data_IF_745184206927
#
_entry.id   IF_745184206927
#
_cell.length_a   1.000
_cell.length_b   1.000
_cell.length_c   1.000
_cell.angle_alpha   90.00
_cell.angle_beta   90.00
_cell.angle_gamma   90.00
#
_symmetry.space_group_name_H-M   'P 1'
#
loop_
_entity.id
_entity.type
_entity.pdbx_description
1 polymer ?
#
# COMPACT_ATOMS: atom_id res chain seq x y z
N UNK A 1 -41.47 -2.44 7.75
CA UNK A 1 -41.17 -1.79 6.48
C UNK A 1 -42.56 -0.50 6.80
N UNK A 2 -41.80 0.21 7.13
CA UNK A 2 -42.23 2.10 6.69
C UNK A 2 -41.27 2.50 6.41
N UNK A 3 -41.46 3.43 5.46
CA UNK A 3 -39.74 4.37 5.29
C UNK A 3 -39.54 6.00 5.85
N UNK A 4 -41.52 6.28 6.48
CA UNK A 4 -41.59 7.69 6.93
C UNK A 4 -41.79 7.05 8.54
N UNK A 5 -41.00 7.79 9.34
CA UNK A 5 -41.97 7.97 10.46
C UNK A 5 -42.02 9.25 10.81
N UNK A 6 -43.50 9.35 11.30
CA UNK A 6 -43.63 10.57 12.21
C UNK A 6 -42.97 11.19 13.36
N UNK A 7 -42.63 12.35 13.08
CA UNK A 7 -41.88 12.82 14.36
C UNK A 7 -43.71 13.87 15.19
N UNK A 8 -43.71 13.76 16.18
CA UNK A 8 -44.74 14.09 17.07
C UNK A 8 -43.16 15.24 17.76
N UNK A 9 -43.92 16.54 18.20
CA UNK A 9 -42.93 17.91 18.30
C UNK A 9 -42.87 17.24 19.93
N UNK A 10 -43.18 16.11 20.54
CA UNK A 10 -42.79 15.68 22.03
C UNK A 10 -42.14 14.32 21.84
N UNK A 11 -42.26 13.43 20.72
CA UNK A 11 -41.43 12.34 19.97
C UNK A 11 -41.48 11.87 19.20
N UNK A 12 -40.32 10.60 18.52
CA UNK A 12 -40.25 10.43 17.21
C UNK A 12 -40.86 8.61 17.53
N UNK A 13 -42.08 8.37 16.35
CA UNK A 13 -42.18 6.86 16.46
C UNK A 13 -40.66 6.30 16.55
N UNK A 14 -40.37 4.97 17.33
CA UNK A 14 -39.13 4.54 17.28
C UNK A 14 -39.41 3.08 16.20
N UNK A 15 -38.34 3.11 15.58
CA UNK A 15 -38.37 1.89 14.51
C UNK A 15 -38.11 0.65 15.68
N UNK A 16 -39.21 -0.28 16.29
CA UNK A 16 -39.26 -1.38 17.14
C UNK A 16 -39.77 -2.60 16.52
N UNK A 17 -39.12 -3.13 15.49
CA UNK A 17 -38.98 -4.37 15.07
C UNK A 17 -38.08 -5.44 15.47
N UNK A 18 -37.13 -4.64 15.99
CA UNK A 18 -35.81 -5.92 15.70
C UNK A 18 -35.82 -7.12 16.81
N UNK A 19 -36.22 -7.01 17.84
CA UNK A 19 -36.48 -7.99 19.03
C UNK A 19 -36.73 -9.50 18.26
N UNK A 20 -37.97 -9.43 17.76
CA UNK A 20 -38.75 -10.67 17.40
C UNK A 20 -37.83 -11.30 16.18
N UNK A 21 -37.62 -10.54 14.99
CA UNK A 21 -36.78 -10.97 13.83
C UNK A 21 -35.78 -11.30 14.63
N UNK A 22 -34.62 -10.82 15.74
CA UNK A 22 -33.44 -11.85 15.93
C UNK A 22 -33.98 -13.62 16.07
N UNK A 23 -35.14 -13.95 17.05
CA UNK A 23 -35.43 -15.04 17.68
C UNK A 23 -35.69 -16.00 16.26
N UNK A 24 -35.14 -16.03 15.07
CA UNK A 24 -35.04 -16.80 14.15
C UNK A 24 -33.79 -16.96 13.30
N UNK A 25 -32.94 -15.80 13.63
CA UNK A 25 -31.96 -15.88 12.80
C UNK A 25 -30.70 -15.36 13.64
N UNK A 26 -29.05 -15.68 12.72
CA UNK A 26 -28.13 -15.96 13.88
C UNK A 26 -27.34 -14.90 13.10
N UNK A 27 -26.81 -13.51 14.04
CA UNK A 27 -26.00 -12.64 13.17
C UNK A 27 -24.92 -13.18 13.12
N UNK A 28 -23.73 -13.27 12.19
CA UNK A 28 -22.61 -13.08 11.50
C UNK A 28 -21.94 -12.20 11.35
N UNK A 29 -20.98 -11.37 11.66
CA UNK A 29 -19.76 -10.87 11.14
C UNK A 29 -18.59 -11.35 10.65
N UNK A 30 -18.29 -10.81 9.69
CA UNK A 30 -16.79 -11.59 9.18
C UNK A 30 -15.95 -10.61 9.18
N UNK A 31 -15.02 -10.51 9.17
CA UNK A 31 -13.53 -9.88 8.66
C UNK A 31 -12.80 -10.33 7.68
N UNK A 32 -12.82 -10.09 6.03
CA UNK A 32 -12.07 -10.81 5.08
C UNK A 32 -10.79 -9.29 4.95
N UNK A 33 -9.57 -10.90 4.15
CA UNK A 33 -8.54 -9.76 3.59
C UNK A 33 -9.15 -10.38 2.42
N UNK A 34 -8.76 -9.87 1.34
CA UNK A 34 -8.85 -10.65 -0.02
C UNK A 34 -7.87 -10.01 -0.92
N UNK A 35 -7.17 -10.47 -1.92
CA UNK A 35 -6.58 -9.87 -2.83
C UNK A 35 -8.12 -10.14 -4.23
N UNK A 36 -8.03 -8.41 -5.16
CA UNK A 36 -8.98 -8.58 -5.65
C UNK A 36 -8.37 -7.83 -7.21
N UNK A 37 -8.81 -9.04 -8.19
CA UNK A 37 -8.63 -8.46 -9.88
C UNK A 37 -9.69 -8.03 -10.43
N UNK A 38 -9.91 -7.20 -11.35
CA UNK A 38 -11.29 -6.73 -12.06
C UNK A 38 -11.88 -5.57 -11.69
N UNK A 39 -13.13 -6.10 -12.03
CA UNK A 39 -14.04 -5.10 -12.21
C UNK A 39 -14.50 -5.40 -10.97
N UNK A 40 -15.17 -4.59 -9.60
CA UNK A 40 -16.42 -4.46 -8.71
C UNK A 40 -17.53 -4.89 -9.18
N UNK A 41 -17.80 -4.22 -10.46
CA UNK A 41 -19.35 -4.20 -10.90
C UNK A 41 -19.70 -5.66 -11.44
N UNK A 42 -20.37 -6.46 -11.07
CA UNK A 42 -20.63 -7.84 -11.18
C UNK A 42 -21.61 -8.01 -12.11
N UNK A 43 -21.93 -6.11 -13.25
CA UNK A 43 -22.66 -6.52 -14.45
C UNK A 43 -22.00 -6.22 -15.73
N UNK A 44 -20.10 -6.53 -15.77
CA UNK A 44 -19.27 -6.42 -16.63
C UNK A 44 -18.86 -8.07 -16.57
N UNK A 45 -19.15 -8.32 -18.46
CA UNK A 45 -18.49 -9.64 -18.76
C UNK A 45 -16.97 -9.19 -18.92
N UNK A 46 -16.74 -9.99 -17.73
CA UNK A 46 -14.95 -9.30 -17.42
C UNK A 46 -14.39 -10.78 -15.98
N UNK A 47 -13.22 -11.19 -16.42
CA UNK A 47 -12.86 -12.09 -15.04
C UNK A 47 -12.53 -11.53 -14.03
N UNK A 48 -13.34 -10.97 -13.03
CA UNK A 48 -13.54 -10.77 -11.82
C UNK A 48 -12.99 -11.98 -11.27
N UNK A 49 -11.68 -11.56 -10.55
CA UNK A 49 -11.27 -13.08 -9.43
C UNK A 49 -10.50 -12.14 -8.55
N UNK A 50 -11.55 -12.91 -7.01
CA UNK A 50 -11.26 -12.55 -5.73
C UNK A 50 -10.69 -14.10 -5.24
N UNK A 51 -9.62 -13.59 -4.11
CA UNK A 51 -9.20 -14.99 -3.32
C UNK A 51 -8.75 -14.22 -1.82
N UNK A 52 -9.54 -14.53 -1.29
CA UNK A 52 -9.57 -14.30 0.10
C UNK A 52 -8.39 -15.17 0.80
N UNK A 53 -7.92 -14.11 1.11
CA UNK A 53 -6.30 -14.24 1.64
C UNK A 53 -6.59 -15.00 3.53
N UNK A 54 -7.74 -14.84 3.88
CA UNK A 54 -7.88 -14.31 5.13
C UNK A 54 -9.40 -14.01 5.52
N UNK A 55 -9.89 -14.80 6.36
CA UNK A 55 -11.13 -14.92 6.95
C UNK A 55 -11.36 -15.14 8.32
N UNK A 56 -11.98 -14.26 9.02
CA UNK A 56 -12.52 -14.52 10.02
C UNK A 56 -13.80 -14.48 10.53
N UNK A 57 -14.61 -15.52 10.81
CA UNK A 57 -16.26 -15.23 11.13
C UNK A 57 -16.50 -15.46 12.82
N UNK A 58 -17.31 -14.35 13.22
CA UNK A 58 -17.59 -14.11 14.69
C UNK A 58 -19.22 -14.16 14.47
N UNK A 59 -20.37 -15.00 15.49
CA UNK A 59 -21.32 -15.16 15.67
C UNK A 59 -21.48 -14.25 16.90
N UNK A 60 -22.59 -12.93 16.06
CA UNK A 60 -22.67 -12.06 17.20
C UNK A 60 -24.00 -11.78 17.82
N UNK A 61 -24.54 -12.66 17.05
CA UNK A 61 -26.25 -13.04 17.80
C UNK A 61 -26.89 -14.92 17.26
N UNK A 62 -27.13 -15.38 18.47
CA UNK A 62 -27.45 -15.11 19.87
C UNK A 62 -25.70 -15.48 20.44
N UNK A 63 -25.33 -14.09 21.63
CA UNK A 63 -24.19 -14.18 21.73
C UNK A 63 -23.18 -15.16 21.77
N UNK A 64 -22.38 -15.83 21.34
CA UNK A 64 -21.35 -17.35 21.90
C UNK A 64 -20.40 -16.92 22.67
N UNK A 65 -19.55 -15.79 22.62
CA UNK A 65 -18.22 -15.04 23.29
C UNK A 65 -18.83 -13.60 23.61
N UNK A 66 -18.07 -13.30 25.18
CA UNK A 66 -18.13 -12.04 25.46
C UNK A 66 -16.72 -11.79 25.07
N UNK A 67 -16.77 -10.16 23.84
CA UNK A 67 -15.29 -9.61 23.75
C UNK A 67 -15.12 -9.23 24.81
N UNK A 68 -13.77 -8.88 25.13
CA UNK A 68 -13.19 -7.48 25.89
C UNK A 68 -13.46 -5.84 25.63
N UNK A 69 -13.99 -5.90 26.73
CA UNK A 69 -14.51 -4.24 26.44
C UNK A 69 -13.78 -3.58 26.44
N UNK A 70 -13.56 -2.49 25.42
CA UNK A 70 -12.64 -1.29 25.49
C UNK A 70 -13.32 -0.16 25.86
N UNK A 71 -12.76 1.18 26.35
CA UNK A 71 -13.01 2.29 27.01
C UNK A 71 -14.62 2.18 25.93
N UNK A 72 -14.04 3.10 24.26
CA UNK A 72 -14.87 2.87 22.96
C UNK A 72 -16.19 2.41 23.20
N UNK A 73 -16.14 1.51 23.00
CA UNK A 73 -17.21 -0.20 22.91
C UNK A 73 -17.87 0.13 24.20
N UNK A 74 -17.81 0.48 25.28
CA UNK A 74 -18.75 0.25 26.71
C UNK A 74 -19.29 2.01 26.63
N UNK A 75 -18.46 3.03 26.00
CA UNK A 75 -19.61 4.45 25.63
C UNK A 75 -20.40 4.11 24.46
N UNK A 76 -20.60 3.02 23.14
CA UNK A 76 -21.23 2.71 21.97
C UNK A 76 -21.96 1.95 22.74
N UNK A 77 -21.86 0.77 23.30
CA UNK A 77 -23.33 0.03 24.19
C UNK A 77 -23.85 0.67 25.38
N UNK A 78 -23.44 1.68 25.76
CA UNK A 78 -24.27 2.98 26.60
C UNK A 78 -25.34 3.71 26.01
N UNK A 79 -25.00 4.21 24.27
CA UNK A 79 -25.42 4.61 23.46
C UNK A 79 -26.26 4.41 22.81
N UNK A 80 -26.26 2.74 22.35
CA UNK A 80 -27.35 1.90 21.52
C UNK A 80 -28.21 1.34 22.53
N UNK A 81 -28.15 1.31 23.71
CA UNK A 81 -28.90 0.33 24.62
C UNK A 81 -28.97 -0.75 24.98
N UNK A 82 -30.06 -1.98 25.16
CA UNK A 82 -30.13 -3.73 25.35
C UNK A 82 -30.11 -3.91 23.43
N UNK A 83 -30.16 -3.23 22.78
CA UNK A 83 -29.95 -3.96 20.92
C UNK A 83 -28.29 -4.00 20.83
N UNK A 84 -27.62 -3.13 21.66
CA UNK A 84 -26.49 -3.20 21.12
C UNK A 84 -25.56 -4.61 21.67
N UNK A 85 -25.31 -5.32 20.40
CA UNK A 85 -24.15 -6.84 20.36
C UNK A 85 -22.42 -6.15 20.02
N UNK A 86 -21.65 -6.31 20.99
CA UNK A 86 -20.46 -6.55 20.99
C UNK A 86 -19.70 -7.12 19.62
N UNK A 87 -18.78 -7.07 19.16
CA UNK A 87 -17.49 -7.69 18.47
C UNK A 87 -16.17 -6.98 18.17
N UNK A 88 -15.13 -8.44 17.77
CA UNK A 88 -14.03 -7.27 18.32
C UNK A 88 -13.39 -8.65 16.98
N UNK A 89 -12.38 -7.96 16.14
CA UNK A 89 -11.64 -9.39 15.67
C UNK A 89 -9.54 -8.99 15.98
N UNK A 90 -9.31 -10.06 16.11
CA UNK A 90 -7.71 -9.51 16.31
C UNK A 90 -7.30 -9.88 14.67
N UNK A 91 -6.48 -9.44 14.02
CA UNK A 91 -6.01 -9.37 12.56
C UNK A 91 -4.40 -10.32 13.00
N UNK A 92 -4.36 -11.03 11.84
CA UNK A 92 -2.79 -11.34 12.26
C UNK A 92 -1.24 -10.46 11.63
N UNK A 93 -0.47 -10.48 12.04
CA UNK A 93 0.58 -9.56 12.00
C UNK A 93 1.16 -9.66 10.29
N UNK A 94 0.85 -11.00 9.64
CA UNK A 94 1.49 -11.36 8.49
C UNK A 94 0.21 -10.97 7.66
N UNK A 95 -0.33 -10.73 7.54
CA UNK A 95 -1.08 -10.16 6.65
C UNK A 95 -0.91 -8.43 6.07
N UNK A 96 -0.74 -8.87 4.37
CA UNK A 96 -0.37 -7.91 3.47
C UNK A 96 -1.35 -6.43 4.02
N UNK A 97 -1.03 -4.91 3.64
CA UNK A 97 -1.49 -4.00 4.17
C UNK A 97 -2.65 -3.68 2.72
N UNK A 98 -3.30 -2.72 2.84
CA UNK A 98 -4.41 -2.27 1.91
C UNK A 98 -3.31 -1.40 0.92
N UNK A 99 -3.54 -2.06 -0.64
CA UNK A 99 -2.82 -1.58 -1.44
C UNK A 99 -3.76 -2.05 -2.38
N UNK A 100 -3.63 -0.92 -3.74
CA UNK A 100 -4.19 -0.87 -5.11
C UNK A 100 -3.38 -0.49 -5.91
N UNK A 101 -3.65 -1.46 -7.05
CA UNK A 101 -2.59 -1.38 -8.39
C UNK A 101 -3.34 0.19 -9.40
N UNK A 102 -2.56 1.40 -9.67
CA UNK A 102 -3.07 2.08 -10.71
C UNK A 102 -3.67 1.19 -12.11
N UNK A 103 -5.37 1.95 -12.30
CA UNK A 103 -5.48 0.98 -13.43
C UNK A 103 -4.85 1.71 -14.64
N UNK A 104 -4.73 1.32 -15.92
CA UNK A 104 -4.68 2.21 -17.01
C UNK A 104 -5.52 3.04 -17.96
N UNK A 105 -5.30 4.03 -18.47
CA UNK A 105 -6.04 4.88 -19.30
C UNK A 105 -7.54 4.48 -19.68
N UNK A 106 -7.22 2.85 -20.03
CA UNK A 106 -8.61 2.41 -20.78
C UNK A 106 -8.78 0.83 -19.81
N UNK A 107 -8.26 0.95 -18.91
CA UNK A 107 -8.72 -0.46 -17.65
C UNK A 107 -9.85 0.19 -16.73
N UNK A 108 -11.27 0.61 -17.22
CA UNK A 108 -12.40 1.37 -16.68
C UNK A 108 -12.55 0.03 -16.17
N UNK A 109 -13.07 0.40 -14.37
CA UNK A 109 -13.33 -0.37 -13.43
C UNK A 109 -12.23 -1.36 -13.04
N UNK A 110 -11.28 -1.97 -13.72
CA UNK A 110 -10.55 -2.78 -13.21
C UNK A 110 -9.33 -2.59 -12.22
N UNK A 111 -10.12 -2.58 -11.01
CA UNK A 111 -8.76 -2.55 -9.99
C UNK A 111 -8.57 -3.80 -9.69
N UNK A 112 -6.57 -3.74 -8.88
CA UNK A 112 -6.22 -4.95 -8.63
C UNK A 112 -5.74 -4.39 -7.59
N UNK A 113 -5.79 -5.10 -6.19
CA UNK A 113 -5.60 -4.67 -4.51
C UNK A 113 -5.67 -5.96 -3.84
N UNK A 114 -5.33 -5.34 -2.70
CA UNK A 114 -5.68 -5.79 -1.67
C UNK A 114 -6.55 -5.26 -0.95
N UNK A 115 -7.83 -5.76 -0.29
CA UNK A 115 -8.81 -4.87 0.46
C UNK A 115 -9.47 -5.65 2.04
N UNK A 116 -9.77 -4.98 3.00
CA UNK A 116 -10.07 -5.41 3.86
C UNK A 116 -12.12 -4.99 3.85
N UNK A 117 -12.17 -6.50 4.20
CA UNK A 117 -13.65 -6.07 4.24
C UNK A 117 -14.57 -6.97 5.63
N UNK A 118 -15.37 -5.51 5.87
CA UNK A 118 -16.07 -6.24 7.69
C UNK A 118 -17.18 -6.53 6.79
N UNK A 119 -17.83 -7.89 6.70
CA UNK A 119 -19.59 -8.05 6.82
C UNK A 119 -20.22 -8.06 7.09
N UNK A 120 -21.30 -7.98 8.07
CA UNK A 120 -22.60 -8.50 8.71
C UNK A 120 -23.76 -9.10 7.74
N UNK A 121 -24.16 -10.14 8.16
CA UNK A 121 -25.09 -10.95 7.79
C UNK A 121 -26.17 -11.87 8.60
N UNK A 122 -27.33 -11.84 8.50
CA UNK A 122 -28.33 -12.21 9.05
C UNK A 122 -28.23 -14.37 8.27
N UNK A 123 -28.27 -15.21 9.15
CA UNK A 123 -28.14 -16.67 8.56
C UNK A 123 -29.81 -16.99 9.13
N UNK A 124 -30.46 -17.83 8.26
CA UNK A 124 -31.20 -18.62 8.81
C UNK A 124 -30.95 -19.98 10.14
N UNK A 125 -29.65 -20.04 9.52
CA UNK A 125 -29.76 -21.68 10.96
C UNK A 125 -27.99 -21.62 11.04
N UNK A 126 -27.35 -21.86 12.29
CA UNK A 126 -26.03 -21.23 12.87
C UNK A 126 -25.52 -22.75 11.89
N UNK A 127 -24.03 -22.53 11.12
CA UNK A 127 -23.08 -23.39 10.55
C UNK A 127 -23.87 -23.62 9.24
N UNK A 128 -24.33 -23.18 8.19
CA UNK A 128 -25.18 -23.97 7.39
C UNK A 128 -24.58 -23.56 6.41
N UNK A 129 -23.42 -24.31 5.98
CA UNK A 129 -22.42 -23.66 4.84
C UNK A 129 -23.18 -23.50 3.32
N UNK A 130 -24.22 -23.92 3.05
CA UNK A 130 -25.13 -24.24 2.29
C UNK A 130 -25.97 -23.05 1.94
N UNK A 131 -25.66 -22.40 2.99
CA UNK A 131 -27.17 -21.20 3.19
C UNK A 131 -26.75 -19.91 1.94
N UNK A 132 -27.60 -19.23 1.58
CA UNK A 132 -27.21 -18.53 -0.23
C UNK A 132 -27.69 -17.10 0.96
N UNK A 133 -26.90 -16.63 1.72
CA UNK A 133 -27.34 -15.25 2.27
C UNK A 133 -27.88 -14.33 0.83
N UNK A 134 -28.91 -13.31 2.01
CA UNK A 134 -29.41 -12.68 0.69
C UNK A 134 -28.77 -11.10 0.97
N UNK A 135 -28.58 -10.40 -0.53
CA UNK A 135 -28.08 -8.80 -0.62
C UNK A 135 -28.50 -8.53 0.63
N UNK A 136 -29.88 -8.36 1.15
CA UNK A 136 -31.10 -7.35 1.66
C UNK A 136 -30.45 -7.42 2.70
N UNK A 137 -29.96 -8.53 3.52
CA UNK A 137 -29.97 -8.97 4.99
C UNK A 137 -28.09 -8.68 5.15
N UNK A 138 -27.75 -8.36 4.20
CA UNK A 138 -26.13 -7.89 4.26
C UNK A 138 -25.87 -6.38 4.59
N UNK A 139 -25.40 -6.09 5.39
CA UNK A 139 -23.99 -5.10 5.69
C UNK A 139 -22.88 -5.16 5.26
N UNK A 140 -22.14 -3.81 4.66
CA UNK A 140 -20.32 -4.20 4.14
C UNK A 140 -19.80 -2.64 3.91
N UNK A 141 -18.81 -3.05 4.91
CA UNK A 141 -18.28 -1.72 5.04
C UNK A 141 -16.50 -2.42 4.73
N UNK A 142 -16.00 -1.13 3.90
CA UNK A 142 -14.59 -1.64 3.33
C UNK A 142 -13.63 -1.19 4.61
N UNK A 143 -12.20 -1.68 4.75
CA UNK A 143 -11.74 -0.97 6.06
C UNK A 143 -9.94 -1.18 5.19
N UNK A 144 -9.33 -0.46 5.89
CA UNK A 144 -7.86 0.14 5.44
C UNK A 144 -7.15 -0.82 6.61
N UNK A 145 -5.99 -1.36 6.16
CA UNK A 145 -5.26 -1.85 6.98
C UNK A 145 -3.38 -0.45 6.55
N UNK A 146 -2.68 0.05 7.40
CA UNK A 146 -2.23 0.82 6.81
C UNK A 146 -0.87 0.29 8.08
N UNK A 147 0.20 0.54 7.78
CA UNK A 147 1.91 0.17 8.45
C UNK A 147 2.70 1.76 8.75
N UNK A 148 2.44 1.79 9.69
CA UNK A 148 3.21 2.54 10.17
C UNK A 148 5.47 1.81 10.55
N UNK A 149 5.45 3.32 10.06
CA UNK A 149 7.01 3.65 10.69
C UNK A 149 7.41 3.01 11.88
N UNK A 150 8.49 2.22 12.35
CA UNK A 150 9.04 2.43 13.70
C UNK A 150 9.09 3.23 13.92
N UNK A 151 9.35 3.37 15.38
CA UNK A 151 9.52 4.88 16.01
C UNK A 151 10.82 5.40 15.71
N UNK A 152 11.82 4.05 15.51
CA UNK A 152 13.16 4.77 15.93
C UNK A 152 13.80 4.34 14.29
N UNK A 153 14.60 5.88 13.65
CA UNK A 153 15.10 5.86 12.39
C UNK A 153 16.59 5.59 12.71
N UNK A 154 17.17 4.75 11.57
CA UNK A 154 18.06 4.21 11.84
C UNK A 154 19.41 5.06 10.71
N UNK A 155 20.81 5.09 10.61
CA UNK A 155 21.30 6.11 9.58
C UNK A 155 20.75 4.95 8.26
N UNK A 156 20.90 5.73 6.84
CA UNK A 156 20.43 5.12 6.25
C UNK A 156 21.45 4.48 5.45
N UNK A 157 21.43 3.37 4.15
CA UNK A 157 22.07 2.72 3.13
C UNK A 157 23.07 3.42 2.68
N UNK A 158 24.52 2.77 3.08
CA UNK A 158 25.51 3.03 1.81
C UNK A 158 25.55 1.90 1.13
N UNK A 159 25.86 2.27 -0.82
CA UNK A 159 26.11 1.28 -1.48
C UNK A 159 27.48 1.81 -2.27
N UNK A 160 28.65 1.13 -3.07
CA UNK A 160 29.73 1.61 -3.71
C UNK A 160 29.84 0.67 -4.49
N UNK A 161 30.03 1.02 -5.85
CA UNK A 161 30.48 0.25 -7.46
C UNK A 161 32.05 1.08 -7.74
N UNK A 162 32.76 0.20 -8.21
CA UNK A 162 33.51 0.13 -9.29
C UNK A 162 33.51 0.12 -10.55
N UNK A 163 33.46 0.51 -11.81
CA UNK A 163 33.50 0.26 -12.41
C UNK A 163 33.96 0.55 -14.04
N UNK A 164 34.83 -0.66 -14.14
CA UNK A 164 35.97 -0.08 -15.60
C UNK A 164 35.28 -0.21 -16.91
N UNK A 165 35.37 1.25 -17.86
CA UNK A 165 35.14 0.64 -18.96
C UNK A 165 35.50 0.14 -20.43
N UNK A 166 34.86 -0.34 -21.29
CA UNK A 166 35.87 -0.66 -22.36
C UNK A 166 36.62 0.21 -23.01
N UNK A 167 37.96 -0.25 -23.40
CA UNK A 167 38.87 1.38 -24.00
C UNK A 167 39.06 1.73 -22.76
N UNK A 168 38.90 2.24 -21.37
CA UNK A 168 39.79 2.52 -20.18
C UNK A 168 40.39 1.61 -18.81
N UNK A 169 41.81 2.20 -19.23
CA UNK A 169 42.33 1.38 -18.11
C UNK A 169 42.01 1.72 -16.74
N UNK A 170 41.60 2.47 -16.28
CA UNK A 170 41.44 2.86 -15.10
C UNK A 170 39.69 3.24 -14.76
N UNK A 171 38.87 2.53 -13.34
CA UNK A 171 37.87 2.35 -13.17
C UNK A 171 37.06 4.42 -12.74
N UNK A 172 36.12 4.16 -12.66
CA UNK A 172 35.06 4.83 -11.92
C UNK A 172 34.35 4.96 -10.53
N UNK A 173 35.08 4.99 -9.29
CA UNK A 173 34.43 4.21 -8.25
C UNK A 173 32.99 5.26 -7.82
N UNK A 174 31.96 5.09 -8.01
CA UNK A 174 30.67 5.67 -7.63
C UNK A 174 30.02 4.94 -6.16
N UNK A 175 30.30 5.93 -5.01
CA UNK A 175 29.26 5.82 -3.73
C UNK A 175 28.31 6.46 -3.80
N UNK A 176 27.05 5.89 -3.45
CA UNK A 176 25.96 6.76 -2.62
C UNK A 176 25.55 6.19 -1.43
N UNK A 177 24.65 6.95 -0.46
CA UNK A 177 24.68 7.07 0.39
C UNK A 177 22.91 8.29 1.12
N UNK A 178 22.35 7.21 1.61
CA UNK A 178 20.88 8.02 1.49
C UNK A 178 21.33 8.84 3.45
N UNK A 179 20.60 9.55 3.62
CA UNK A 179 20.76 9.90 5.03
C UNK A 179 20.25 9.38 6.56
N UNK A 180 18.90 8.91 6.17
CA UNK A 180 17.71 8.01 6.72
C UNK A 180 17.32 6.64 5.90
N UNK A 181 17.31 5.94 6.88
CA UNK A 181 16.90 4.43 6.01
C UNK A 181 15.11 4.51 6.10
N UNK A 182 14.29 5.07 6.83
CA UNK A 182 12.89 5.47 6.97
C UNK A 182 13.07 6.68 6.40
N UNK A 183 12.09 7.06 5.21
CA UNK A 183 11.19 8.74 4.79
C UNK A 183 9.94 8.66 4.88
N UNK A 184 9.22 9.69 4.90
CA UNK A 184 7.24 9.71 4.86
C UNK A 184 7.09 10.24 3.77
N UNK A 185 5.93 10.12 2.86
CA UNK A 185 5.34 11.00 2.20
C UNK A 185 5.34 12.23 1.85
N UNK A 186 6.05 12.87 0.89
CA UNK A 186 6.18 14.45 0.53
C UNK A 186 7.69 14.53 1.35
N UNK A 187 8.19 13.91 2.30
CA UNK A 187 9.43 13.99 2.68
C UNK A 187 10.72 14.24 1.67
N UNK A 188 11.47 15.31 1.71
CA UNK A 188 12.92 15.09 0.91
C UNK A 188 13.98 13.76 0.89
N UNK A 189 14.21 13.53 -0.11
CA UNK A 189 15.36 12.18 0.37
C UNK A 189 16.36 12.45 -0.37
N UNK A 190 17.71 12.69 0.91
CA UNK A 190 18.62 13.18 0.81
C UNK A 190 19.56 12.08 0.14
N UNK A 191 20.39 12.50 -0.88
CA UNK A 191 20.95 11.25 -1.75
C UNK A 191 22.56 12.05 -1.81
N UNK A 192 23.38 11.21 -1.00
CA UNK A 192 24.50 12.11 -0.95
C UNK A 192 25.57 10.98 -2.23
N UNK A 193 26.21 11.95 -2.76
CA UNK A 193 26.79 10.87 -4.11
C UNK A 193 28.01 11.21 -4.39
N UNK A 194 28.45 10.25 -4.12
CA UNK A 194 30.95 10.47 -4.24
C UNK A 194 30.79 9.76 -5.64
N UNK A 195 31.89 10.49 -6.31
CA UNK A 195 32.84 10.02 -7.73
C UNK A 195 34.02 10.12 -7.70
N UNK A 196 34.57 9.21 -7.84
CA UNK A 196 36.33 9.64 -7.89
C UNK A 196 36.18 8.62 -9.41
N UNK A 197 36.65 9.46 -10.10
CA UNK A 197 36.87 9.28 -11.48
C UNK A 197 38.26 8.91 -12.24
N UNK A 198 38.94 8.30 -11.93
CA UNK A 198 40.47 7.99 -12.77
C UNK A 198 40.23 8.04 -13.88
N UNK A 199 39.41 7.86 -14.39
CA UNK A 199 39.33 7.34 -16.36
C UNK A 199 39.20 8.81 -17.09
N UNK A 200 39.85 8.67 -17.78
CA UNK A 200 40.17 9.73 -19.51
C UNK A 200 39.22 10.35 -19.81
N UNK A 201 37.81 9.90 -19.40
CA UNK A 201 36.53 10.23 -19.27
C UNK A 201 35.92 11.30 -18.76
N UNK A 202 34.93 12.05 -19.45
CA UNK A 202 34.17 13.05 -18.40
C UNK A 202 32.88 12.62 -18.18
N UNK A 203 32.17 12.31 -17.06
CA UNK A 203 30.51 12.30 -16.21
C UNK A 203 29.91 13.45 -16.78
N UNK A 204 28.97 13.00 -18.14
CA UNK A 204 28.15 14.65 -18.24
C UNK A 204 27.29 14.77 -17.72
N UNK A 205 26.64 13.80 -16.55
CA UNK A 205 24.85 13.75 -16.36
C UNK A 205 25.09 12.69 -14.86
N UNK A 206 24.65 13.40 -13.68
CA UNK A 206 24.29 12.33 -13.02
C UNK A 206 22.70 12.12 -12.85
N UNK A 207 22.12 11.07 -12.84
CA UNK A 207 20.72 11.20 -12.84
C UNK A 207 20.03 10.04 -11.34
N UNK A 208 19.12 10.51 -10.90
CA UNK A 208 18.51 10.08 -9.75
C UNK A 208 17.60 9.32 -9.77
N UNK A 209 17.41 8.62 -9.35
CA UNK A 209 15.80 7.66 -9.93
C UNK A 209 15.00 7.32 -8.33
N UNK A 210 14.10 7.74 -8.13
CA UNK A 210 13.32 6.36 -6.97
C UNK A 210 12.28 5.73 -7.47
N UNK A 211 12.17 4.42 -7.61
CA UNK A 211 12.16 3.24 -8.34
C UNK A 211 10.98 2.25 -7.15
N UNK A 212 9.53 2.44 -7.36
CA UNK A 212 9.12 1.61 -6.72
C UNK A 212 9.07 0.10 -7.39
N UNK A 213 9.06 -0.76 -6.50
CA UNK A 213 9.12 -2.20 -6.57
C UNK A 213 7.69 -2.67 -5.99
N UNK A 214 6.85 -3.64 -6.70
CA UNK A 214 5.84 -4.22 -6.81
C UNK A 214 5.66 -5.56 -7.13
N UNK A 215 5.94 -6.35 -5.72
CA UNK A 215 5.77 -7.67 -6.20
C UNK A 215 3.96 -8.18 -5.61
N UNK A 216 4.19 -9.04 -6.57
CA UNK A 216 2.23 -9.55 -6.79
C UNK A 216 2.79 -11.11 -6.28
N UNK A 217 2.45 -11.57 -5.00
CA UNK A 217 2.81 -12.80 -4.62
C UNK A 217 1.44 -13.64 -4.27
N UNK A 218 0.68 -14.37 -4.94
CA UNK A 218 -0.16 -14.91 -4.94
C UNK A 218 -0.08 -16.66 -5.23
N UNK A 219 0.07 -16.52 -6.55
CA UNK A 219 0.17 -17.90 -7.22
C UNK A 219 1.62 -17.93 -8.51
N UNK A 220 1.71 -16.60 -9.06
CA UNK A 220 3.15 -16.47 -9.76
C UNK A 220 3.84 -14.92 -8.71
N UNK A 221 5.01 -15.00 -8.61
CA UNK A 221 5.30 -13.78 -8.77
C UNK A 221 5.71 -12.67 -9.10
N UNK A 222 4.42 -12.09 -9.51
CA UNK A 222 5.31 -11.09 -10.67
C UNK A 222 5.64 -9.47 -10.07
N UNK A 223 6.76 -9.14 -10.55
CA UNK A 223 7.53 -8.30 -10.27
C UNK A 223 7.17 -7.14 -11.34
N UNK A 224 6.97 -5.75 -10.96
CA UNK A 224 6.26 -4.63 -11.59
C UNK A 224 7.79 -3.39 -11.28
N UNK A 225 7.92 -2.52 -11.41
CA UNK A 225 8.90 -1.60 -11.22
C UNK A 225 8.63 -0.62 -12.14
N UNK A 226 8.39 0.39 -10.94
CA UNK A 226 7.97 2.13 -12.09
C UNK A 226 8.62 2.96 -11.06
N UNK A 227 9.33 3.56 -12.18
CA UNK A 227 9.94 5.38 -11.75
C UNK A 227 8.73 6.08 -11.36
N UNK A 228 9.00 6.41 -9.83
CA UNK A 228 8.29 7.52 -8.82
C UNK A 228 8.76 9.02 -9.68
N UNK A 229 9.68 9.04 -9.25
CA UNK A 229 10.58 10.42 -9.04
C UNK A 229 11.67 10.13 -10.25
N UNK A 230 12.40 11.05 -10.72
CA UNK A 230 13.40 11.05 -11.64
C UNK A 230 13.95 12.67 -11.94
N UNK A 231 15.64 12.89 -11.54
CA UNK A 231 16.06 13.74 -11.60
C UNK A 231 17.28 13.92 -12.24
N UNK A 232 17.55 14.63 -13.56
CA UNK A 232 18.80 14.72 -14.35
C UNK A 232 19.06 15.98 -13.32
N UNK A 233 20.29 16.01 -13.17
CA UNK A 233 21.59 16.83 -12.78
C UNK A 233 22.39 17.22 -13.75
N UNK A 234 22.96 18.62 -13.53
CA UNK A 234 23.53 19.12 -14.85
C UNK A 234 25.31 19.11 -14.00
N UNK A 235 25.47 18.77 -12.90
CA UNK A 235 26.65 18.70 -12.94
C UNK A 235 27.51 17.57 -13.67
N UNK A 236 28.87 17.74 -13.96
CA UNK A 236 29.90 17.22 -14.78
C UNK A 236 31.13 17.04 -13.74
N UNK A 237 31.78 15.34 -13.95
CA UNK A 237 32.85 15.37 -13.19
C UNK A 237 33.32 14.88 -14.42
N UNK A 238 35.06 15.74 -13.90
CA UNK A 238 36.22 16.00 -15.52
C UNK A 238 36.92 14.40 -15.43
N UNK A 239 37.53 14.48 -15.83
CA UNK A 239 38.79 13.34 -15.97
C UNK A 239 39.61 13.27 -15.01
N UNK A 240 40.27 12.42 -13.83
CA UNK A 240 40.86 12.19 -13.18
C UNK A 240 40.59 13.09 -12.17
N UNK A 241 39.12 12.94 -11.41
CA UNK A 241 38.72 14.29 -10.50
C UNK A 241 37.64 13.55 -9.66
N UNK A 242 37.65 14.33 -8.79
CA UNK A 242 36.45 13.65 -7.84
C UNK A 242 35.60 14.16 -7.19
N UNK A 243 34.42 14.17 -7.04
CA UNK A 243 32.99 14.76 -6.93
C UNK A 243 32.15 14.12 -6.14
N UNK A 244 31.87 15.37 -4.74
CA UNK A 244 30.89 14.94 -3.50
C UNK A 244 29.88 16.00 -3.33
N UNK A 245 28.47 15.23 -3.63
CA UNK A 245 27.47 16.65 -3.48
C UNK A 245 26.24 15.23 -3.14
N UNK A 246 25.46 16.40 -1.90
CA UNK A 246 24.30 15.61 -1.63
C UNK A 246 23.19 16.40 -2.31
N UNK A 247 22.45 15.37 -2.98
CA UNK A 247 21.27 15.84 -3.97
C UNK A 247 19.85 15.55 -3.32
N UNK A 248 18.92 15.96 -3.41
CA UNK A 248 17.26 15.86 -2.66
C UNK A 248 16.31 15.51 -4.27
N UNK A 249 15.88 14.51 -3.48
CA UNK A 249 14.68 14.23 -4.49
C UNK A 249 13.32 14.20 -3.90
N UNK A 250 12.13 14.56 -4.31
CA UNK A 250 10.87 14.01 -3.81
C UNK A 250 9.80 13.26 -4.55
N UNK A 251 9.57 11.78 -3.98
CA UNK A 251 8.71 11.03 -4.53
C UNK A 251 7.46 11.51 -4.30
N UNK A 252 6.37 11.88 -5.33
CA UNK A 252 4.98 12.61 -4.69
C UNK A 252 3.93 11.95 -5.90
N UNK A 253 2.64 11.56 -5.11
CA UNK A 253 1.53 10.67 -6.21
C UNK A 253 1.09 11.76 -7.16
N UNK A 254 1.41 13.23 -6.88
CA UNK A 254 0.50 14.13 -7.52
C UNK A 254 1.17 14.17 -8.84
N UNK A 255 2.70 13.36 -9.46
CA UNK A 255 3.27 13.61 -10.72
C UNK A 255 3.38 12.41 -11.11
N UNK A 256 2.69 11.34 -10.67
CA UNK A 256 2.30 9.75 -10.94
C UNK A 256 0.65 9.74 -11.48
N UNK A 257 -0.14 10.27 -11.29
CA UNK A 257 -1.72 10.08 -11.37
C UNK A 257 -2.12 9.08 -12.68
N UNK A 258 -1.23 9.32 -13.86
CA UNK A 258 -1.72 8.67 -14.70
C UNK A 258 -0.86 7.30 -15.04
N UNK A 259 -0.01 6.79 -14.33
CA UNK A 259 0.80 5.83 -14.39
C UNK A 259 0.62 4.59 -13.96
N UNK A 260 0.13 3.73 -15.10
CA UNK A 260 -0.46 2.36 -15.08
C UNK A 260 0.29 1.56 -14.35
N UNK A 261 -0.26 0.87 -13.26
CA UNK A 261 0.51 -0.02 -12.39
C UNK A 261 1.27 0.21 -11.10
N UNK A 262 1.00 1.43 -10.92
CA UNK A 262 2.13 1.99 -9.64
C UNK A 262 0.90 1.49 -8.48
N UNK A 263 1.74 1.30 -7.15
CA UNK A 263 1.11 1.02 -6.13
C UNK A 263 0.84 2.30 -5.42
N UNK A 264 -0.22 2.26 -4.57
CA UNK A 264 -1.56 2.95 -4.25
C UNK A 264 -1.74 2.40 -2.66
N UNK A 265 -1.90 3.59 -1.56
CA UNK A 265 -2.35 2.97 -0.32
C UNK A 265 -3.94 2.80 -0.19
N UNK A 266 -5.06 3.28 -1.20
CA UNK A 266 -6.33 3.64 -1.40
C UNK A 266 -6.98 3.93 -2.70
N UNK A 267 -7.73 3.91 -3.15
CA UNK A 267 -8.54 4.17 -4.42
C UNK A 267 -8.21 5.51 -5.02
N UNK A 268 -7.98 5.80 -6.12
CA UNK A 268 -7.23 7.04 -6.38
C UNK A 268 -8.62 8.11 -6.42
N UNK A 269 -9.88 7.67 -6.17
CA UNK A 269 -10.93 8.74 -6.21
C UNK A 269 -11.10 9.63 -5.00
N UNK A 270 -10.18 8.58 -3.67
CA UNK A 270 -10.02 9.05 -2.37
C UNK A 270 -9.44 10.12 -2.48
N UNK A 271 -9.22 11.40 -1.91
CA UNK A 271 -8.32 12.56 -1.57
C UNK A 271 -7.63 12.28 -1.27
N UNK A 272 -7.13 11.18 0.05
CA UNK A 272 -6.08 11.27 1.17
C UNK A 272 -5.05 10.19 0.49
N UNK A 273 -5.49 9.72 -0.50
CA UNK A 273 -4.61 8.75 -1.45
C UNK A 273 -2.63 8.98 -1.27
N UNK A 274 -2.28 8.29 -1.21
CA UNK A 274 -0.69 8.47 -1.13
C UNK A 274 0.08 6.61 -1.90
N UNK A 275 1.14 7.26 -2.44
CA UNK A 275 2.25 6.26 -2.84
C UNK A 275 2.14 5.18 -1.70
N UNK A 276 1.67 3.61 -2.22
CA UNK A 276 1.56 2.59 -1.20
C UNK A 276 3.17 2.65 -0.21
N UNK A 277 3.11 2.54 1.42
CA UNK A 277 4.24 2.36 2.31
C UNK A 277 4.72 0.95 1.73
N UNK A 278 6.16 1.25 2.24
CA UNK A 278 6.76 -0.20 2.06
C UNK A 278 6.44 -1.41 2.97
N UNK A 279 6.34 -2.46 2.51
CA UNK A 279 5.39 -3.85 3.28
C UNK A 279 6.80 -4.10 4.17
N UNK A 280 6.61 -4.22 5.47
CA UNK A 280 7.66 -4.89 6.21
C UNK A 280 6.92 -6.59 6.65
N UNK A 281 8.02 -7.38 6.27
CA UNK A 281 7.27 -8.69 6.70
C UNK A 281 7.73 -8.78 8.25
N UNK A 282 6.71 -9.27 8.75
CA UNK A 282 7.04 -9.70 10.58
C UNK A 282 7.00 -11.39 10.52
N UNK A 283 7.30 -11.82 9.78
CA UNK A 283 7.45 -13.13 9.79
C UNK A 283 8.62 -14.65 9.12
N UNK A 284 8.74 -15.64 9.14
CA UNK A 284 9.03 -16.75 8.17
C UNK A 284 8.15 -16.64 7.11
N UNK A 285 6.85 -17.07 7.55
CA UNK A 285 6.08 -17.16 6.71
C UNK A 285 5.96 -16.06 5.16
N UNK A 286 5.84 -16.74 4.06
CA UNK A 286 5.70 -15.76 2.45
C UNK A 286 4.29 -15.23 2.70
N UNK A 287 4.17 -14.11 2.97
CA UNK A 287 3.35 -12.79 2.89
C UNK A 287 2.78 -13.02 1.47
N UNK A 288 1.35 -13.53 1.30
CA UNK A 288 0.47 -13.32 0.22
C UNK A 288 -0.01 -11.92 0.15
N UNK A 289 -0.13 -11.65 -1.23
CA UNK A 289 -0.71 -10.20 -1.46
C UNK A 289 0.31 -9.08 -2.50
N UNK A 290 0.30 -8.06 -2.37
CA UNK A 290 1.31 -6.76 -2.76
C UNK A 290 2.32 -6.46 -1.95
N UNK A 291 3.52 -7.07 -2.12
CA UNK A 291 4.75 -6.68 -1.20
C UNK A 291 5.64 -5.38 -2.09
N UNK A 292 5.34 -3.99 -1.29
CA UNK A 292 5.78 -2.95 -1.96
C UNK A 292 7.51 -2.70 -1.63
N UNK A 293 7.93 -2.47 -2.10
CA UNK A 293 9.76 -1.64 -1.72
C UNK A 293 10.03 -0.44 -2.45
N UNK A 294 11.03 0.41 -1.96
CA UNK A 294 11.21 1.06 -2.77
C UNK A 294 12.90 1.42 -3.23
N UNK A 295 13.55 1.79 -4.03
CA UNK A 295 15.15 2.19 -4.09
C UNK A 295 15.60 2.92 -4.95
N UNK A 296 16.27 3.77 -4.40
CA UNK A 296 16.99 4.82 -5.17
C UNK A 296 17.89 4.07 -6.39
N UNK A 297 17.94 4.95 -7.02
CA UNK A 297 18.80 4.73 -7.82
C UNK A 297 20.10 5.71 -8.69
N UNK A 298 21.13 5.70 -9.03
CA UNK A 298 22.03 6.86 -9.21
C UNK A 298 22.73 5.98 -10.32
N UNK A 299 22.44 6.71 -11.51
CA UNK A 299 23.38 6.51 -12.63
C UNK A 299 24.02 7.79 -13.32
N UNK A 300 25.34 7.32 -14.26
CA UNK A 300 26.14 8.03 -14.32
C UNK A 300 26.48 7.94 -15.84
N UNK A 301 26.33 9.20 -16.84
CA UNK A 301 26.41 9.17 -17.83
C UNK A 301 27.43 9.67 -18.40
N UNK A 302 28.50 8.41 -18.61
CA UNK A 302 29.69 8.79 -19.01
C UNK A 302 30.19 8.85 -20.82
N UNK A 303 31.02 9.61 -21.01
CA UNK A 303 31.25 10.33 -22.28
C UNK A 303 31.95 9.27 -23.03
N UNK A 304 31.50 9.14 -24.05
CA UNK A 304 32.62 8.10 -25.05
C UNK A 304 33.28 8.72 -26.03
N UNK A 305 34.55 8.53 -26.46
CA UNK A 305 35.05 9.11 -27.51
C UNK A 305 34.69 7.78 -29.12
N UNK A 306 34.10 7.86 -29.21
CA UNK A 306 33.94 7.16 -30.92
C UNK A 306 32.35 7.19 -31.36
N UNK A 307 32.03 7.63 -33.00
CA UNK A 307 30.99 7.48 -34.05
C UNK A 307 29.90 6.33 -33.13
N UNK A 308 30.05 5.39 -32.65
CA UNK A 308 29.29 4.34 -31.98
C UNK A 308 27.94 4.83 -31.33
N UNK A 309 27.15 5.62 -31.26
CA UNK A 309 25.68 5.84 -30.11
C UNK A 309 26.16 4.21 -29.54
N UNK A 310 26.79 4.56 -28.22
CA UNK A 310 26.50 3.37 -27.12
C UNK A 310 27.10 4.33 -25.63
N UNK A 311 25.82 4.68 -25.34
CA UNK A 311 26.18 5.22 -23.79
C UNK A 311 26.00 4.20 -22.86
N UNK A 312 27.42 3.99 -22.13
CA UNK A 312 27.65 2.73 -21.07
C UNK A 312 27.57 4.24 -19.65
N UNK A 313 26.14 3.12 -19.24
CA UNK A 313 25.92 3.45 -17.62
C UNK A 313 26.56 3.05 -16.63
N UNK A 314 26.76 3.40 -15.73
CA UNK A 314 27.36 3.00 -14.30
C UNK A 314 26.01 3.21 -13.19
N UNK A 315 25.45 2.00 -12.85
CA UNK A 315 24.36 2.01 -11.99
C UNK A 315 24.22 1.63 -11.01
N UNK A 316 24.01 2.20 -9.45
CA UNK A 316 24.43 2.11 -8.32
C UNK A 316 22.92 2.06 -7.71
N UNK A 317 22.23 0.64 -7.01
CA UNK A 317 20.74 1.05 -6.22
C UNK A 317 21.05 0.76 -4.73
N UNK A 318 20.23 1.53 -3.97
CA UNK A 318 20.27 1.84 -2.52
C UNK A 318 18.45 2.20 -2.18
N UNK A 319 18.23 0.60 -1.67
CA UNK A 319 17.26 0.54 -0.87
C UNK A 319 16.18 1.16 0.26
N UNK A 320 15.21 1.30 0.71
CA UNK A 320 15.03 2.38 1.81
C UNK A 320 13.60 2.32 2.21
N UNK A 321 13.04 2.79 3.28
CA UNK A 321 11.66 2.08 3.40
C UNK A 321 10.75 3.67 3.37
N UNK A 322 9.42 3.68 2.60
CA UNK A 322 8.99 4.72 2.63
C UNK A 322 7.45 4.29 3.28
N UNK A 323 7.02 5.46 4.37
CA UNK A 323 5.79 5.40 5.04
C UNK A 323 5.01 6.36 5.16
N UNK A 324 3.52 6.34 4.97
CA UNK A 324 2.80 7.20 5.32
C UNK A 324 2.43 8.24 6.90
N UNK A 325 2.07 9.39 6.96
CA UNK A 325 2.40 10.45 8.14
C UNK A 325 0.60 9.97 8.51
N UNK A 326 0.01 9.41 8.33
CA UNK A 326 -1.76 9.73 8.99
C UNK A 326 -1.64 9.46 10.34
N UNK A 327 -1.47 10.07 11.00
CA UNK A 327 -1.74 10.16 12.53
C UNK A 327 -3.21 9.30 12.81
N UNK A 328 -3.33 8.62 12.87
CA UNK A 328 -4.67 7.57 13.12
C UNK A 328 -6.09 8.93 13.18
N UNK A 329 -6.23 8.95 12.30
CA UNK A 329 -7.75 9.22 13.02
C UNK A 329 -9.29 8.37 12.54
N UNK A 330 -9.29 7.83 13.01
CA UNK A 330 -10.40 6.79 13.58
C UNK A 330 -11.59 7.87 13.97
N UNK A 331 -12.19 8.73 12.90
CA UNK A 331 -13.36 9.51 13.26
C UNK A 331 -14.02 8.58 13.07
N UNK A 332 -15.18 8.57 14.49
CA UNK A 332 -16.35 7.71 14.43
C UNK A 332 -17.42 6.90 13.60
#
# INVERSE_FOLDING_TARGET
>A
GKRDFVDHVDSVEVVGAWHDFLQTYVLYVYLACAFRYGSEDLDVIGLSFRRDIWIKRVQVYPPTETPAKTPMMESLLKKVGDQGYPFSFQMPTDLPCSVSLQPGPGDSGKACGVDFEVKAFLANAADNADEVIEKKDTCRLMIRKIQFAPANNKAGPKAEISKQFMMSDKPVHLEAALEKEIYYHGDPISVSVKINNETTKTVKKIKVSVEQLTNVALYCSDTYVKDVCCQEFAETVNANSTFEKTLQIIPLLSNNKEKRGLAVDGRLKDEDTNLASTTLSQGEKEMQGIIISYKVKVNLSVSIIIFIFCENLCKLRVYFYCFSLTKACWVA
#
